data_IF_206235119342
#
_entry.id   IF_206235119342
#
_cell.length_a   1.000
_cell.length_b   1.000
_cell.length_c   1.000
_cell.angle_alpha   90.00
_cell.angle_beta   90.00
_cell.angle_gamma   90.00
#
_symmetry.space_group_name_H-M   'P 1'
#
loop_
_entity.id
_entity.type
_entity.pdbx_description
1 polymer ?
#
# COMPACT_ATOMS: atom_id res chain seq x y z
N UNK A 1 -15.47 -16.26 2.24
CA UNK A 1 -14.36 -15.56 2.87
C UNK A 1 -12.91 -16.03 2.68
N UNK A 2 -12.74 -16.93 2.26
CA UNK A 2 -11.24 -17.68 1.96
C UNK A 2 -10.69 -16.84 0.70
N UNK A 3 -11.07 -16.22 -0.44
CA UNK A 3 -10.74 -15.65 -1.34
C UNK A 3 -10.61 -13.93 -1.26
N UNK A 4 -11.05 -13.26 -0.18
CA UNK A 4 -10.69 -11.80 0.61
C UNK A 4 -9.78 -12.17 1.36
N UNK A 5 -9.27 -13.24 1.78
CA UNK A 5 -8.15 -13.60 2.72
C UNK A 5 -6.79 -13.36 1.70
N UNK A 6 -6.65 -14.17 0.72
CA UNK A 6 -5.75 -14.61 0.01
C UNK A 6 -5.75 -13.54 -1.18
N UNK A 7 -6.82 -12.64 -1.13
CA UNK A 7 -6.58 -11.50 -2.12
C UNK A 7 -5.83 -10.52 -1.18
N UNK A 8 -6.10 -10.22 -0.12
CA UNK A 8 -5.16 -9.63 0.80
C UNK A 8 -3.65 -10.02 0.92
N UNK A 9 -3.65 -11.17 1.52
CA UNK A 9 -2.01 -12.06 1.70
C UNK A 9 -1.49 -11.52 0.47
N UNK A 10 -1.71 -11.66 -0.74
CA UNK A 10 -1.27 -11.16 -2.25
C UNK A 10 -0.99 -9.98 -2.08
N UNK A 11 -1.80 -8.75 -1.67
CA UNK A 11 -1.72 -7.57 -1.22
C UNK A 11 -0.19 -6.88 -0.32
N UNK A 12 -0.31 -7.99 0.79
CA UNK A 12 0.85 -8.00 1.64
C UNK A 12 2.05 -8.19 1.07
N UNK A 13 2.07 -9.24 0.67
CA UNK A 13 3.52 -9.63 0.05
C UNK A 13 4.14 -8.60 -1.36
N UNK A 14 3.26 -7.71 -1.94
CA UNK A 14 3.12 -6.98 -3.02
C UNK A 14 3.95 -5.92 -2.36
N UNK A 15 3.06 -5.34 -0.90
CA UNK A 15 3.42 -4.06 -0.37
C UNK A 15 5.01 -4.89 0.21
N UNK A 16 5.15 -5.71 0.80
CA UNK A 16 6.70 -5.74 1.23
C UNK A 16 7.51 -6.28 0.06
N UNK A 17 7.29 -6.59 -0.79
CA UNK A 17 8.20 -6.98 -2.00
C UNK A 17 8.43 -5.18 -2.30
N UNK A 18 7.58 -4.42 -2.88
CA UNK A 18 7.71 -2.82 -3.05
C UNK A 18 8.62 -1.88 -1.70
N UNK A 19 8.38 -1.96 -0.65
CA UNK A 19 8.71 -1.53 0.41
C UNK A 19 10.77 -2.11 0.51
N UNK A 20 10.83 -3.61 -0.10
CA UNK A 20 12.11 -3.76 0.16
C UNK A 20 12.99 -3.02 -1.39
N UNK A 21 12.29 -2.70 -2.62
CA UNK A 21 12.08 -2.28 -3.83
C UNK A 21 12.60 -0.43 -3.31
N UNK A 22 12.15 0.19 -2.80
CA UNK A 22 12.02 1.57 -2.26
C UNK A 22 12.93 1.82 -1.34
N UNK A 23 13.36 0.95 -0.48
CA UNK A 23 14.43 0.85 0.86
C UNK A 23 15.63 0.60 -0.22
N UNK A 24 15.99 0.00 -1.34
CA UNK A 24 16.59 -0.20 -2.44
C UNK A 24 17.38 0.92 -3.21
N UNK A 25 15.91 1.86 -3.38
CA UNK A 25 16.18 2.79 -4.00
C UNK A 25 16.84 4.02 -3.42
N UNK A 26 16.49 4.11 -2.13
CA UNK A 26 17.12 4.68 -1.00
C UNK A 26 18.44 4.76 -0.47
N UNK A 27 19.38 4.16 -0.97
CA UNK A 27 20.56 3.54 -0.97
C UNK A 27 21.50 3.73 -1.86
N UNK A 28 20.98 4.33 -2.89
CA UNK A 28 21.67 5.01 -4.08
C UNK A 28 21.98 5.88 -4.25
N UNK A 29 22.93 6.67 -4.96
CA UNK A 29 23.70 7.45 -4.83
C UNK A 29 22.95 8.35 -5.80
N UNK A 30 23.45 9.66 -5.57
CA UNK A 30 22.54 11.00 -6.74
C UNK A 30 21.47 11.57 -6.41
N UNK A 31 20.38 10.62 -5.11
CA UNK A 31 19.51 10.88 -4.36
C UNK A 31 19.70 12.28 -3.70
N UNK A 32 18.49 13.50 -4.31
CA UNK A 32 18.54 15.00 -3.89
C UNK A 32 18.56 14.51 -2.19
N UNK A 33 18.28 15.25 -1.43
CA UNK A 33 18.04 15.39 -0.02
C UNK A 33 16.36 15.62 -0.11
N UNK A 34 15.71 15.93 -0.58
CA UNK A 34 14.57 16.18 -0.63
C UNK A 34 13.92 14.35 -1.17
N UNK A 35 13.88 14.19 -2.15
CA UNK A 35 13.82 12.09 -2.42
C UNK A 35 14.57 11.32 -1.58
N UNK A 36 16.02 11.55 -1.39
CA UNK A 36 15.92 10.87 0.31
C UNK A 36 15.09 10.64 1.26
N UNK A 37 14.41 12.06 1.89
CA UNK A 37 13.35 12.35 3.11
C UNK A 37 12.20 11.39 2.80
N UNK A 38 11.96 11.84 1.28
CA UNK A 38 10.44 11.86 0.74
C UNK A 38 10.23 10.02 0.72
N UNK A 39 11.57 9.34 0.20
CA UNK A 39 11.83 7.98 0.47
C UNK A 39 11.83 7.00 1.62
N UNK A 40 12.32 7.99 2.26
CA UNK A 40 12.03 7.20 4.19
C UNK A 40 10.64 7.77 4.55
N UNK A 41 10.08 8.59 4.11
CA UNK A 41 8.62 8.70 4.47
C UNK A 41 7.74 7.52 3.62
N UNK A 42 7.90 7.17 2.29
CA UNK A 42 6.70 6.52 1.28
C UNK A 42 7.21 4.77 1.86
N UNK A 43 8.49 4.82 2.18
CA UNK A 43 8.81 3.50 3.36
C UNK A 43 7.90 3.27 4.25
N UNK A 44 7.64 4.41 4.70
CA UNK A 44 7.11 4.04 6.35
C UNK A 44 5.58 4.04 6.19
N UNK A 45 5.09 4.91 4.96
CA UNK A 45 3.71 4.36 4.49
C UNK A 45 3.18 3.18 3.90
N UNK A 46 4.00 2.45 3.23
CA UNK A 46 3.92 1.14 2.54
C UNK A 46 3.73 0.06 3.93
N UNK A 47 4.76 0.66 4.58
CA UNK A 47 4.72 -0.16 5.95
C UNK A 47 3.36 -0.37 6.68
N UNK A 48 3.06 0.94 6.92
CA UNK A 48 1.42 1.60 6.88
C UNK A 48 0.66 0.19 6.47
N UNK A 49 0.64 0.62 5.55
CA UNK A 49 -0.55 -0.28 4.67
C UNK A 49 -0.28 -1.69 4.83
N UNK A 50 0.91 -1.99 4.87
CA UNK A 50 1.00 -3.97 5.55
C UNK A 50 0.30 -4.14 6.46
N UNK A 51 0.57 -2.89 7.86
CA UNK A 51 0.24 -3.06 8.87
C UNK A 51 -2.03 -3.29 8.81
N UNK A 52 -2.22 -2.30 8.08
CA UNK A 52 -3.56 -1.99 7.81
C UNK A 52 -4.14 -3.28 6.97
N UNK A 53 -2.88 -3.65 5.38
CA UNK A 53 -3.86 -5.26 4.79
C UNK A 53 -4.00 -5.81 5.97
N UNK A 54 -3.27 -6.29 7.25
CA UNK A 54 -2.85 -7.35 7.96
C UNK A 54 -4.60 -7.36 9.09
N UNK A 55 -4.97 -6.06 9.43
CA UNK A 55 -5.82 -5.69 10.33
C UNK A 55 -7.17 -6.15 9.75
N UNK A 56 -6.91 -5.95 8.14
CA UNK A 56 -8.28 -5.85 6.85
C UNK A 56 -8.10 -8.04 7.11
N UNK A 57 -6.96 -8.58 6.94
CA UNK A 57 -7.21 -10.14 7.51
C UNK A 57 -7.77 -10.35 8.79
N UNK A 58 -7.25 -9.84 9.23
CA UNK A 58 -7.38 -10.44 11.10
C UNK A 58 -9.43 -10.42 11.48
N UNK A 59 -9.81 -8.89 10.48
CA UNK A 59 -10.91 -8.49 11.05
C UNK A 59 -12.11 -9.94 10.19
N UNK A 60 -11.33 -10.26 8.72
CA UNK A 60 -11.80 -11.59 7.98
C UNK A 60 -11.87 -12.84 8.86
N UNK A 61 -11.05 -12.80 9.03
CA UNK A 61 -10.93 -14.08 10.16
C UNK A 61 -11.58 -14.43 11.33
N UNK A 62 -11.72 -13.67 11.89
CA UNK A 62 -12.75 -13.07 13.32
C UNK A 62 -14.31 -13.01 12.92
N UNK A 63 -14.38 -13.50 11.79
CA UNK A 63 -15.81 -13.73 10.93
C UNK A 63 -16.24 -14.97 11.70
N UNK A 64 -17.55 -15.44 12.50
CA UNK A 64 -18.16 -16.31 12.59
C UNK A 64 -19.58 -16.77 11.60
N UNK A 65 -19.74 -15.77 11.06
CA UNK A 65 -20.90 -16.29 9.81
C UNK A 65 -21.20 -14.96 8.47
N UNK A 66 -21.83 -15.13 8.08
CA UNK A 66 -22.05 -13.59 6.61
C UNK A 66 -22.76 -13.23 7.36
N UNK A 67 -23.29 -12.92 8.62
CA UNK A 67 -23.99 -11.66 8.69
C UNK A 67 -23.07 -10.31 9.89
N UNK A 68 -21.78 -10.98 10.03
CA UNK A 68 -20.71 -10.11 10.87
C UNK A 68 -20.52 -9.11 9.64
N UNK A 69 -21.50 -8.06 9.46
CA UNK A 69 -21.35 -6.34 9.48
C UNK A 69 -20.60 -5.43 10.05
N UNK A 70 -20.22 -5.84 11.51
CA UNK A 70 -18.79 -4.85 11.66
C UNK A 70 -17.88 -5.53 11.59
N UNK A 71 -17.29 -6.74 11.46
CA UNK A 71 -16.11 -7.12 11.09
C UNK A 71 -15.92 -6.71 9.66
N UNK A 72 -17.04 -6.72 8.32
CA UNK A 72 -16.84 -5.92 7.88
C UNK A 72 -16.86 -4.97 7.21
N UNK A 73 -17.58 -4.25 8.02
CA UNK A 73 -17.04 -2.83 8.03
C UNK A 73 -15.13 -2.52 8.66
N UNK A 74 -15.24 -3.11 9.46
CA UNK A 74 -13.46 -2.97 10.22
C UNK A 74 -12.64 -3.10 8.86
N UNK A 75 -13.05 -4.66 7.90
CA UNK A 75 -12.24 -5.27 6.83
C UNK A 75 -12.20 -4.27 5.99
N UNK A 76 -12.66 -2.99 5.33
CA UNK A 76 -13.63 -2.47 4.47
C UNK A 76 -12.87 -1.04 4.74
N UNK A 77 -12.58 -0.77 5.79
CA UNK A 77 -12.04 0.87 6.67
C UNK A 77 -10.73 0.20 6.89
N UNK A 78 -10.41 -0.83 6.87
CA UNK A 78 -8.33 -1.03 6.93
C UNK A 78 -7.93 -1.02 5.46
N UNK A 79 -8.62 -1.96 4.50
CA UNK A 79 -8.52 -2.04 3.21
C UNK A 79 -8.24 -0.69 2.52
N UNK A 80 -9.59 0.45 2.62
CA UNK A 80 -9.44 1.85 2.28
C UNK A 80 -8.00 2.29 2.83
N UNK A 81 -8.21 2.42 4.42
CA UNK A 81 -6.86 3.25 5.01
C UNK A 81 -5.55 2.67 4.38
N UNK A 82 -5.55 1.27 3.84
CA UNK A 82 -4.05 0.59 3.26
C UNK A 82 -3.94 1.58 1.93
N UNK A 83 -5.25 1.77 0.77
CA UNK A 83 -4.93 2.39 -0.19
C UNK A 83 -4.47 3.91 0.10
N UNK A 84 -5.12 4.31 0.84
CA UNK A 84 -4.89 5.49 1.41
C UNK A 84 -3.27 6.39 1.91
N UNK A 85 -2.53 5.50 2.53
CA UNK A 85 -1.20 5.13 2.52
C UNK A 85 -0.51 5.06 1.59
N UNK A 86 -1.00 4.01 0.31
CA UNK A 86 -0.14 4.13 -0.69
C UNK A 86 -0.12 5.19 -1.80
N UNK A 87 -1.36 6.18 -1.76
CA UNK A 87 -1.48 7.23 -2.29
C UNK A 87 -0.85 8.40 -1.81
N UNK A 88 -0.55 8.30 -0.24
CA UNK A 88 0.12 9.69 0.22
C UNK A 88 1.75 9.10 -0.36
N UNK A 89 2.34 8.19 -0.18
CA UNK A 89 3.24 8.03 -1.14
C UNK A 89 3.63 8.31 -2.57
N UNK A 90 3.01 8.13 -3.29
CA UNK A 90 2.85 9.08 -4.90
C UNK A 90 2.69 9.97 -4.46
N UNK A 91 1.93 11.30 -3.77
CA UNK A 91 1.80 12.39 -3.45
C UNK A 91 2.98 13.13 -3.16
N UNK A 92 3.76 12.20 -2.30
CA UNK A 92 5.29 12.60 -2.11
C UNK A 92 5.82 12.85 -3.48
N UNK A 93 5.92 11.90 -4.15
CA UNK A 93 6.71 12.32 -5.48
C UNK A 93 6.36 13.10 -6.42
N UNK A 94 5.11 13.34 -6.51
CA UNK A 94 4.39 14.10 -7.27
C UNK A 94 5.21 15.59 -7.70
N UNK A 95 5.43 15.54 -8.87
CA UNK A 95 6.58 16.84 -9.61
C UNK A 95 5.97 18.43 -9.37
N UNK A 96 6.62 18.85 -8.54
CA UNK A 96 6.47 20.71 -7.90
C UNK A 96 7.32 21.78 -8.86
N UNK A 97 6.97 22.51 -9.16
CA UNK A 97 7.60 23.83 -9.55
C UNK A 97 9.02 23.92 -9.26
N UNK A 98 9.23 24.30 -8.16
CA UNK A 98 10.17 24.24 -7.55
C UNK A 98 11.14 23.16 -6.75
N UNK A 99 10.61 21.67 -7.31
CA UNK A 99 11.36 20.69 -6.79
C UNK A 99 11.03 19.47 -8.06
N UNK A 100 12.54 19.51 -9.25
CA UNK A 100 12.15 18.07 -10.20
C UNK A 100 12.62 16.92 -9.60
N UNK A 101 11.67 15.85 -9.46
CA UNK A 101 11.93 14.21 -8.77
C UNK A 101 12.71 13.77 -10.27
N UNK A 102 14.18 12.86 -9.98
CA UNK A 102 14.50 12.03 -11.25
C UNK A 102 13.33 11.25 -11.56
N UNK A 103 13.44 11.32 -13.01
CA UNK A 103 12.27 10.34 -13.57
C UNK A 103 12.45 8.79 -13.23
N UNK A 104 13.72 8.30 -13.26
CA UNK A 104 13.58 7.27 -12.66
C UNK A 104 13.58 6.67 -11.08
N UNK A 105 13.66 7.62 -10.45
CA UNK A 105 13.17 7.39 -8.53
C UNK A 105 11.50 7.71 -8.88
N UNK A 106 11.00 8.62 -10.12
CA UNK A 106 9.61 8.55 -9.66
C UNK A 106 8.55 7.40 -10.44
N UNK A 107 9.67 6.85 -11.38
CA UNK A 107 9.20 5.87 -12.56
C UNK A 107 8.89 4.41 -11.45
N UNK A 108 9.82 4.69 -10.20
CA UNK A 108 10.08 3.01 -9.74
C UNK A 108 9.22 3.61 -8.42
N UNK A 109 8.69 4.56 -7.72
CA UNK A 109 7.54 4.87 -7.03
C UNK A 109 6.45 4.34 -7.41
N UNK A 110 6.19 4.97 -9.06
CA UNK A 110 5.34 4.83 -9.46
C UNK A 110 4.55 3.72 -9.86
N UNK A 111 5.04 2.61 -10.25
CA UNK A 111 5.08 1.17 -10.64
C UNK A 111 5.11 0.32 -9.63
N UNK A 112 5.57 0.54 -8.21
CA UNK A 112 5.21 -0.06 -7.25
C UNK A 112 3.94 0.48 -6.37
N UNK A 113 3.77 1.82 -6.53
CA UNK A 113 2.61 1.74 -6.02
C UNK A 113 1.16 1.72 -6.74
N UNK A 114 1.84 1.63 -7.89
CA UNK A 114 0.38 1.01 -8.77
C UNK A 114 0.28 -0.50 -9.05
N UNK A 115 1.15 -1.60 -8.88
CA UNK A 115 0.93 -2.74 -8.29
C UNK A 115 0.50 -3.16 -7.17
N UNK A 116 0.72 -2.10 -6.19
CA UNK A 116 0.35 -2.91 -4.80
C UNK A 116 -1.30 -2.16 -4.60
N UNK A 117 -1.74 -0.81 -5.48
CA UNK A 117 -2.55 -0.31 -5.72
C UNK A 117 -3.93 -1.14 -6.23
N UNK A 118 -3.25 -2.00 -7.24
CA UNK A 118 -4.47 -2.71 -7.81
C UNK A 118 -4.72 -3.92 -7.00
N UNK A 119 -3.46 -4.66 -6.62
CA UNK A 119 -3.68 -6.08 -5.58
C UNK A 119 -4.81 -5.82 -4.58
N UNK A 120 -4.16 -4.47 -3.31
CA UNK A 120 -5.36 -4.01 -2.93
C UNK A 120 -6.65 -3.66 -2.97
N UNK A 121 -6.87 -3.32 -3.97
CA UNK A 121 -8.49 -2.48 -4.92
C UNK A 121 -9.35 -3.91 -5.51
N UNK A 122 -8.42 -4.95 -5.98
CA UNK A 122 -8.97 -5.77 -6.04
C UNK A 122 -9.41 -7.06 -4.62
N UNK A 123 -8.64 -6.92 -3.42
CA UNK A 123 -9.03 -7.50 -2.41
C UNK A 123 -10.26 -6.98 -1.90
N UNK A 124 -10.36 -5.19 -1.86
CA UNK A 124 -11.78 -4.11 -1.77
C UNK A 124 -12.39 -4.67 -2.23
N UNK A 125 -12.62 -5.08 -3.65
CA UNK A 125 -13.27 -5.04 -4.11
C UNK A 125 -14.20 -6.33 -4.15
N UNK A 126 -13.43 -7.28 -3.65
CA UNK A 126 -13.91 -8.43 -2.84
C UNK A 126 -14.53 -8.52 -1.98
N UNK A 127 -13.98 -7.75 -0.65
CA UNK A 127 -14.53 -7.50 0.33
C UNK A 127 -16.20 -6.80 0.28
N UNK A 128 -16.43 -5.88 -0.49
CA UNK A 128 -17.09 -5.50 -0.71
C UNK A 128 -18.55 -5.83 -1.38
N UNK A 129 -18.05 -7.01 -1.91
CA UNK A 129 -19.22 -7.83 -3.02
C UNK A 129 -19.37 -9.34 -2.49
N UNK A 130 -18.63 -9.93 -1.33
CA UNK A 130 -18.61 -11.03 -0.92
C UNK A 130 -19.92 -11.43 -0.14
#
# INVERSE_FOLDING_TARGET
MRLCEEALKVAIKGARSASVIISNLSKQKGLSQYEAKTTKVCIKSVKNSVHQFRKSVKAIGDMIGEQDEYELFYARSYAYSALTNLGSCIDGFADQPERKINSNVKKVIDRSMAVISKLGNVALSLISHR
#
